data_IF_497109043491
#
_entry.id   IF_497109043491
#
_cell.length_a   1.000
_cell.length_b   1.000
_cell.length_c   1.000
_cell.angle_alpha   90.00
_cell.angle_beta   90.00
_cell.angle_gamma   90.00
#
_symmetry.space_group_name_H-M   'P 1'
#
loop_
_entity.id
_entity.type
_entity.pdbx_description
1 polymer ?
#
# COMPACT_ATOMS: atom_id res chain seq x y z
N UNK A 1 16.75 -9.68 48.55
CA UNK A 1 15.44 -10.47 47.90
C UNK A 1 14.97 -9.92 46.67
N UNK A 2 15.61 -9.82 45.30
CA UNK A 2 14.87 -9.33 44.32
C UNK A 2 13.64 -10.23 43.60
N UNK A 3 12.64 -8.96 43.99
CA UNK A 3 11.50 -9.82 43.49
C UNK A 3 11.64 -10.09 41.70
N UNK A 4 12.03 -11.46 41.26
CA UNK A 4 11.82 -11.10 40.02
C UNK A 4 10.22 -10.95 39.48
N UNK A 5 9.92 -10.28 38.63
CA UNK A 5 8.59 -10.27 38.16
C UNK A 5 8.59 -11.13 36.93
N UNK A 6 8.04 -12.04 37.07
CA UNK A 6 7.32 -12.62 35.80
C UNK A 6 6.53 -12.26 35.29
N UNK A 7 6.67 -11.61 34.37
CA UNK A 7 5.84 -11.34 33.11
C UNK A 7 6.01 -12.58 32.37
N UNK A 8 4.61 -13.37 32.81
CA UNK A 8 4.62 -14.30 31.63
C UNK A 8 3.64 -13.90 30.74
N UNK A 9 5.09 -13.18 29.51
CA UNK A 9 4.38 -12.14 28.60
C UNK A 9 3.22 -13.03 27.87
N UNK A 10 1.87 -12.31 27.94
CA UNK A 10 1.31 -12.60 26.49
C UNK A 10 2.14 -12.36 25.60
N UNK A 11 2.77 -13.10 24.53
CA UNK A 11 2.78 -12.48 23.18
C UNK A 11 2.09 -11.29 22.95
N UNK A 12 3.07 -10.00 22.39
CA UNK A 12 2.30 -9.28 21.18
C UNK A 12 2.66 -9.46 19.75
N UNK A 13 1.39 -8.69 18.91
CA UNK A 13 1.67 -9.11 17.37
C UNK A 13 1.90 -7.82 17.25
N UNK A 14 3.60 -7.87 16.62
CA UNK A 14 3.98 -6.50 15.97
C UNK A 14 3.82 -6.82 14.41
N UNK A 15 3.61 -5.78 13.79
CA UNK A 15 3.01 -5.16 12.77
C UNK A 15 3.74 -4.86 11.97
N UNK A 16 4.17 -5.29 10.65
CA UNK A 16 4.96 -4.84 9.99
C UNK A 16 4.59 -4.52 8.37
N UNK A 17 5.27 -3.40 8.01
CA UNK A 17 4.65 -2.83 6.20
C UNK A 17 6.43 -2.68 5.49
N UNK A 18 5.91 -2.06 4.78
CA UNK A 18 7.08 -1.57 3.88
C UNK A 18 6.40 -0.04 3.36
N UNK A 19 7.08 0.82 3.08
CA UNK A 19 7.20 2.23 2.67
C UNK A 19 5.95 2.45 1.75
N UNK A 20 5.34 1.34 1.04
CA UNK A 20 5.03 2.22 -0.01
C UNK A 20 3.61 2.28 0.38
N UNK A 21 3.45 1.68 1.58
CA UNK A 21 1.75 1.67 2.21
C UNK A 21 1.32 3.24 2.26
N UNK A 22 2.68 3.61 2.08
CA UNK A 22 2.22 5.58 2.22
C UNK A 22 1.80 5.68 3.67
N UNK A 23 1.92 5.20 4.52
CA UNK A 23 1.35 5.57 5.99
C UNK A 23 2.19 6.44 6.32
N UNK A 24 1.16 7.65 7.01
CA UNK A 24 1.60 8.84 7.16
C UNK A 24 2.88 8.86 8.81
N UNK A 25 3.62 9.01 9.15
CA UNK A 25 4.57 8.67 10.26
C UNK A 25 4.17 8.59 11.85
N UNK A 26 3.86 9.74 11.93
CA UNK A 26 2.61 9.81 13.31
C UNK A 26 1.40 8.53 13.34
N UNK A 27 1.01 8.04 12.16
CA UNK A 27 0.12 7.00 12.17
C UNK A 27 0.82 6.07 12.16
N UNK A 28 1.66 5.47 12.38
CA UNK A 28 2.86 4.09 11.91
C UNK A 28 3.06 4.07 13.64
N UNK A 29 3.86 5.75 13.93
CA UNK A 29 4.17 6.08 15.65
C UNK A 29 2.77 5.62 16.52
N UNK A 30 1.85 6.27 16.40
CA UNK A 30 0.28 6.27 17.22
C UNK A 30 0.09 4.76 17.51
N UNK A 31 0.49 3.83 16.53
CA UNK A 31 -0.15 2.44 16.08
C UNK A 31 0.94 1.46 16.30
N UNK A 32 2.12 1.53 16.69
CA UNK A 32 3.23 0.81 16.64
C UNK A 32 3.14 0.11 15.42
N UNK A 33 3.61 0.26 14.28
CA UNK A 33 3.49 0.22 12.95
C UNK A 33 4.95 -0.14 12.88
N UNK A 34 5.91 -0.87 12.61
CA UNK A 34 7.45 -1.20 11.91
C UNK A 34 7.28 -1.03 10.47
N UNK A 35 7.78 0.38 9.99
CA UNK A 35 7.71 0.67 8.10
C UNK A 35 9.33 0.08 7.81
N UNK A 36 9.61 -0.81 7.28
CA UNK A 36 11.08 -0.90 6.50
C UNK A 36 11.08 -0.03 5.23
N UNK A 37 11.92 0.68 5.11
CA UNK A 37 12.13 1.76 3.84
C UNK A 37 12.74 0.86 2.64
N UNK A 38 11.90 1.16 1.56
CA UNK A 38 12.55 0.96 0.25
C UNK A 38 13.28 2.02 0.03
N UNK A 39 14.32 2.29 -1.38
CA UNK A 39 15.29 3.03 -1.36
C UNK A 39 15.31 3.46 -2.97
N UNK A 40 15.29 4.78 -3.23
CA UNK A 40 15.25 5.62 -4.66
C UNK A 40 16.87 5.77 -5.09
N UNK A 41 17.51 5.58 -6.19
CA UNK A 41 18.70 5.84 -6.48
C UNK A 41 18.25 7.07 -8.06
N UNK A 42 18.70 8.26 -7.73
CA UNK A 42 18.55 9.24 -8.69
C UNK A 42 19.58 9.98 -8.37
N UNK A 43 19.77 10.54 -9.61
CA UNK A 43 21.39 11.51 -10.10
C UNK A 43 22.40 11.10 -9.17
N UNK A 44 22.69 9.68 -9.30
CA UNK A 44 23.87 8.90 -8.78
C UNK A 44 23.28 8.90 -7.00
N UNK A 45 22.70 9.43 -6.13
CA UNK A 45 22.23 9.24 -4.60
C UNK A 45 21.34 8.32 -4.74
N UNK A 46 21.42 7.85 -3.16
CA UNK A 46 20.66 6.90 -3.21
C UNK A 46 19.80 7.57 -1.72
N UNK A 47 18.36 7.41 -1.86
CA UNK A 47 17.58 7.97 -0.59
C UNK A 47 16.46 7.02 -0.30
N UNK A 48 16.49 7.09 1.52
CA UNK A 48 15.18 6.35 1.58
C UNK A 48 14.35 6.81 1.90
N UNK A 49 12.95 5.89 1.47
CA UNK A 49 11.34 6.23 0.61
C UNK A 49 10.93 6.91 1.90
N UNK A 50 11.39 6.35 3.01
CA UNK A 50 10.03 6.59 4.47
C UNK A 50 10.89 8.38 5.11
N UNK A 51 12.21 8.13 4.80
CA UNK A 51 12.71 9.23 5.55
C UNK A 51 12.20 10.99 4.40
N UNK A 52 12.00 10.75 3.26
CA UNK A 52 12.10 11.87 2.14
C UNK A 52 10.98 12.95 2.67
N UNK A 53 11.36 14.31 2.26
CA UNK A 53 10.26 15.22 2.28
C UNK A 53 9.32 15.07 0.79
N UNK A 54 8.63 14.22 0.97
CA UNK A 54 7.42 14.32 -0.24
C UNK A 54 7.07 14.40 -1.03
N UNK A 55 6.73 16.25 -0.27
CA UNK A 55 5.76 17.29 -1.16
C UNK A 55 7.49 17.99 -1.79
N UNK A 56 8.74 18.42 -0.98
CA UNK A 56 10.00 18.51 -2.28
C UNK A 56 9.94 17.62 -3.23
N UNK A 57 10.38 16.55 -2.90
CA UNK A 57 10.09 15.38 -4.13
C UNK A 57 9.38 15.48 -5.19
N UNK A 58 8.54 15.42 -5.23
CA UNK A 58 7.41 15.60 -5.89
C UNK A 58 6.80 17.55 -6.86
N UNK A 59 8.02 18.38 -6.41
CA UNK A 59 8.33 19.42 -7.44
C UNK A 59 9.09 19.27 -8.61
N UNK A 60 10.40 17.95 -8.65
CA UNK A 60 10.69 17.89 -10.21
C UNK A 60 10.24 16.51 -10.64
N UNK A 61 9.23 16.07 -10.09
CA UNK A 61 8.34 15.10 -10.70
C UNK A 61 7.96 15.17 -12.29
N UNK A 62 7.76 16.10 -12.57
CA UNK A 62 7.45 16.64 -13.75
C UNK A 62 8.68 16.52 -14.79
N UNK A 63 9.86 16.64 -13.89
CA UNK A 63 11.29 16.85 -15.09
C UNK A 63 11.73 15.39 -15.19
N UNK A 64 10.92 15.02 -14.15
CA UNK A 64 11.92 13.56 -13.93
C UNK A 64 11.51 12.40 -15.07
N UNK A 65 10.53 12.57 -16.28
CA UNK A 65 9.84 12.17 -17.05
C UNK A 65 11.04 12.16 -18.37
N UNK A 66 12.17 12.90 -17.81
CA UNK A 66 13.85 12.19 -19.26
C UNK A 66 14.58 11.75 -17.83
N UNK A 67 14.38 11.05 -17.24
CA UNK A 67 15.72 10.53 -16.13
C UNK A 67 15.00 10.41 -15.27
N UNK A 68 14.09 9.13 -15.42
CA UNK A 68 13.04 9.01 -14.52
C UNK A 68 13.92 7.77 -13.63
N UNK A 69 14.31 7.79 -12.10
CA UNK A 69 14.74 7.26 -11.22
C UNK A 69 14.43 5.63 -10.95
N UNK A 70 15.04 5.41 -10.28
CA UNK A 70 15.48 3.94 -10.54
C UNK A 70 14.65 3.66 -8.74
N UNK A 71 14.24 2.41 -8.30
CA UNK A 71 14.22 1.53 -6.96
C UNK A 71 14.51 0.84 -6.45
N UNK A 72 14.91 0.30 -5.28
CA UNK A 72 15.43 -1.18 -4.89
C UNK A 72 14.28 -1.73 -3.16
N UNK A 73 14.43 -2.54 -3.44
CA UNK A 73 13.69 -3.07 -2.12
C UNK A 73 14.37 -3.09 -1.08
N UNK A 74 13.93 -2.84 0.12
CA UNK A 74 14.65 -3.07 1.67
C UNK A 74 15.35 -4.18 1.84
N UNK A 75 16.16 -3.55 2.23
CA UNK A 75 18.01 -4.72 2.77
C UNK A 75 17.24 -6.43 3.32
N UNK A 76 17.58 -7.62 2.56
CA UNK A 76 17.02 -8.53 3.84
C UNK A 76 17.70 -8.26 5.12
N UNK A 77 19.11 -7.69 5.31
CA UNK A 77 19.35 -7.01 6.56
C UNK A 77 18.37 -6.54 7.51
N UNK A 78 18.06 -5.18 7.13
CA UNK A 78 16.90 -4.43 7.47
C UNK A 78 15.79 -5.11 8.04
N UNK A 79 15.19 -5.52 7.47
CA UNK A 79 13.62 -6.51 7.54
C UNK A 79 14.34 -7.78 8.81
N UNK A 80 15.01 -8.32 8.55
CA UNK A 80 15.83 -9.47 9.73
C UNK A 80 16.04 -8.84 11.12
N UNK A 81 16.54 -7.61 11.26
CA UNK A 81 16.79 -6.87 12.68
C UNK A 81 15.46 -6.55 13.47
N UNK A 82 14.15 -6.06 12.51
CA UNK A 82 12.83 -5.83 13.05
C UNK A 82 12.59 -7.27 13.49
N UNK A 83 12.68 -8.79 12.38
CA UNK A 83 12.41 -9.43 12.76
C UNK A 83 12.97 -10.46 14.39
N UNK A 84 14.41 -9.61 13.95
CA UNK A 84 14.65 -10.69 15.50
C UNK A 84 14.85 -9.63 16.91
N UNK A 85 14.23 -8.80 16.66
CA UNK A 85 14.28 -7.80 17.75
C UNK A 85 12.74 -8.45 18.56
N UNK A 86 11.36 -8.76 17.20
CA UNK A 86 10.58 -9.06 17.63
C UNK A 86 10.20 -10.91 18.50
N UNK A 87 11.58 -11.40 17.25
CA UNK A 87 11.92 -12.89 18.09
C UNK A 87 12.56 -12.92 19.84
N UNK A 88 13.62 -11.76 19.84
CA UNK A 88 13.98 -12.00 21.61
C UNK A 88 13.05 -11.27 22.11
N UNK A 89 12.06 -10.19 22.25
CA UNK A 89 10.83 -10.19 23.01
C UNK A 89 9.92 -11.34 23.14
N UNK A 90 9.98 -12.26 22.10
CA UNK A 90 8.88 -13.46 22.37
C UNK A 90 7.54 -13.47 21.65
N UNK A 91 7.76 -11.65 20.91
CA UNK A 91 6.29 -11.21 19.86
C UNK A 91 6.09 -12.23 18.50
N UNK A 92 4.80 -12.50 18.75
CA UNK A 92 4.49 -12.92 17.18
C UNK A 92 4.65 -11.71 16.34
N UNK A 93 4.88 -12.39 14.64
CA UNK A 93 4.29 -10.77 13.72
C UNK A 93 3.22 -11.36 12.51
N UNK A 94 3.08 -10.25 12.32
CA UNK A 94 2.30 -10.35 10.76
C UNK A 94 3.01 -8.91 9.86
N UNK A 95 3.34 -9.18 8.79
CA UNK A 95 4.28 -8.40 8.02
C UNK A 95 3.13 -8.54 6.83
N UNK A 96 2.50 -7.50 6.49
CA UNK A 96 2.03 -6.92 5.08
C UNK A 96 2.72 -6.14 4.46
N UNK A 97 2.96 -6.57 3.00
CA UNK A 97 3.74 -6.10 2.06
C UNK A 97 3.41 -5.86 0.88
N UNK A 98 4.27 -4.97 -0.18
CA UNK A 98 2.98 -4.90 -1.22
C UNK A 98 3.55 -5.68 -2.54
N UNK A 99 2.21 -5.63 -3.12
CA UNK A 99 2.51 -6.84 -4.10
C UNK A 99 3.26 -7.50 -4.23
N UNK A 100 3.51 -8.80 -4.52
CA UNK A 100 5.02 -9.38 -4.52
C UNK A 100 4.90 -9.21 -6.45
N UNK A 101 3.51 -9.42 -7.14
CA UNK A 101 3.91 -9.13 -8.55
C UNK A 101 4.76 -7.41 -9.21
N UNK A 102 4.96 -6.64 -8.39
CA UNK A 102 5.53 -5.33 -8.62
C UNK A 102 6.82 -5.49 -7.78
N UNK A 103 7.18 -6.28 -6.60
CA UNK A 103 8.50 -5.99 -6.08
C UNK A 103 8.67 -7.09 -5.22
N UNK A 104 10.34 -7.50 -5.10
CA UNK A 104 10.43 -8.37 -4.37
C UNK A 104 10.76 -8.11 -2.98
N UNK A 105 10.05 -7.36 -2.10
CA UNK A 105 9.67 -7.46 -1.13
C UNK A 105 9.07 -8.01 0.17
N UNK A 106 8.16 -8.56 -0.55
CA UNK A 106 7.78 -9.55 0.44
C UNK A 106 8.18 -10.59 0.53
N UNK A 107 8.92 -10.95 -0.78
CA UNK A 107 9.95 -12.79 -0.70
C UNK A 107 11.07 -12.04 -0.13
N UNK A 108 11.66 -10.78 0.13
CA UNK A 108 12.66 -10.74 0.99
C UNK A 108 11.91 -11.00 2.32
N UNK A 109 11.04 -9.96 2.88
CA UNK A 109 10.86 -10.11 4.06
C UNK A 109 10.66 -11.88 4.57
N UNK A 110 9.72 -12.61 3.52
CA UNK A 110 9.81 -13.78 3.98
C UNK A 110 10.90 -14.80 4.45
N UNK A 111 12.12 -14.36 3.09
CA UNK A 111 13.54 -14.70 3.59
C UNK A 111 14.24 -14.84 4.98
N UNK A 112 13.90 -13.07 5.13
CA UNK A 112 14.24 -12.52 6.87
C UNK A 112 13.15 -13.36 7.73
N UNK A 113 11.97 -13.69 7.59
CA UNK A 113 11.12 -14.56 8.71
C UNK A 113 11.96 -15.97 8.77
N UNK A 114 11.50 -16.63 7.72
CA UNK A 114 12.70 -17.95 7.85
C UNK A 114 14.18 -18.07 8.48
N UNK A 115 14.78 -16.90 7.76
CA UNK A 115 15.93 -17.17 8.46
C UNK A 115 15.95 -17.09 10.20
N UNK A 116 15.26 -15.62 10.59
CA UNK A 116 14.71 -15.40 12.08
C UNK A 116 14.50 -16.76 13.19
N UNK A 117 13.52 -17.39 12.10
CA UNK A 117 12.53 -18.55 13.13
C UNK A 117 13.58 -20.10 12.52
N UNK A 118 14.60 -19.79 12.20
CA UNK A 118 15.82 -20.76 11.97
C UNK A 118 16.76 -20.75 13.31
N UNK A 119 16.63 -19.64 13.69
CA UNK A 119 18.10 -19.46 15.48
C UNK A 119 16.36 -19.34 16.47
N UNK A 120 15.39 -19.04 16.46
CA UNK A 120 14.38 -18.64 17.48
C UNK A 120 13.29 -19.51 17.20
N UNK A 121 12.79 -20.69 17.65
CA UNK A 121 12.48 -21.90 17.83
C UNK A 121 10.57 -21.18 18.22
N UNK A 122 10.48 -20.34 18.63
CA UNK A 122 9.04 -19.90 19.12
C UNK A 122 8.90 -18.99 18.29
N UNK A 123 9.52 -18.37 17.43
CA UNK A 123 8.90 -17.47 16.68
C UNK A 123 7.80 -17.90 15.62
N UNK A 124 6.77 -16.96 15.48
CA UNK A 124 5.57 -17.47 14.85
C UNK A 124 5.89 -15.92 14.38
N UNK A 125 4.95 -16.08 12.45
CA UNK A 125 4.69 -15.15 11.10
C UNK A 125 3.94 -15.69 10.53
N UNK A 126 3.45 -14.27 9.87
CA UNK A 126 2.45 -14.22 9.16
C UNK A 126 2.93 -13.50 7.78
N UNK A 127 3.46 -13.86 6.49
CA UNK A 127 3.79 -12.55 5.53
C UNK A 127 3.01 -12.78 4.59
N UNK A 128 1.92 -11.64 4.50
CA UNK A 128 1.16 -11.65 3.77
C UNK A 128 1.12 -10.42 2.30
N UNK A 129 0.80 -11.03 1.60
CA UNK A 129 0.96 -10.24 0.36
C UNK A 129 -0.58 -9.35 -0.02
N UNK A 130 -0.23 -7.52 0.25
CA UNK A 130 -1.57 -6.90 -0.05
C UNK A 130 -1.76 -6.97 -1.04
N UNK A 131 -1.37 -7.98 -2.58
CA UNK A 131 -2.06 -7.37 -3.58
C UNK A 131 -1.90 -5.92 -4.07
N UNK A 132 -1.70 -5.30 -3.44
CA UNK A 132 -1.40 -4.06 -3.75
C UNK A 132 -0.31 -2.61 -3.17
N UNK A 133 -0.41 -1.61 -3.81
CA UNK A 133 0.36 -0.77 -3.34
C UNK A 133 -0.17 0.21 -2.80
N UNK A 134 0.48 1.76 -1.50
CA UNK A 134 -0.35 2.72 -1.06
C UNK A 134 -1.26 2.75 -0.06
N UNK A 135 -2.25 3.49 0.31
CA UNK A 135 -3.37 3.10 1.18
C UNK A 135 -4.38 1.73 0.65
N UNK A 136 -4.20 1.16 -0.48
CA UNK A 136 -4.94 0.03 -0.56
C UNK A 136 -4.06 -1.33 0.33
N UNK A 137 -2.62 -0.68 -0.25
CA UNK A 137 -2.02 -1.73 1.26
C UNK A 137 -2.39 -1.43 2.72
N UNK A 138 -2.37 -0.06 3.09
CA UNK A 138 -2.72 0.36 4.32
C UNK A 138 -3.63 0.11 4.67
N UNK A 139 -4.74 -0.10 4.76
CA UNK A 139 -5.74 -0.62 5.01
C UNK A 139 -5.73 -2.31 5.79
N UNK A 140 -5.54 -3.10 4.52
CA UNK A 140 -4.96 -4.56 5.56
C UNK A 140 -3.87 -4.61 6.84
N UNK A 141 -2.89 -3.32 6.46
CA UNK A 141 -2.19 -2.89 7.71
C UNK A 141 -2.79 -2.74 9.09
N UNK A 142 -3.60 -1.20 8.74
CA UNK A 142 -4.39 -1.01 9.93
C UNK A 142 -5.98 -1.92 10.39
N UNK A 143 -6.05 -3.14 9.64
CA UNK A 143 -7.17 -3.96 9.92
C UNK A 143 -6.32 -5.17 10.53
N UNK A 144 -5.04 -5.34 10.59
CA UNK A 144 -4.15 -6.16 11.57
C UNK A 144 -3.98 -5.61 12.75
N UNK A 145 -4.10 -4.25 12.67
CA UNK A 145 -3.81 -3.16 14.01
C UNK A 145 -4.78 -2.96 14.85
N UNK A 146 -6.18 -3.30 14.08
CA UNK A 146 -7.18 -3.20 14.84
C UNK A 146 -7.46 -4.69 15.30
N UNK A 147 -6.83 -5.71 14.79
CA UNK A 147 -7.28 -7.11 15.40
C UNK A 147 -6.18 -7.01 16.64
N UNK A 148 -4.98 -6.85 16.97
CA UNK A 148 -4.08 -6.77 17.70
C UNK A 148 -4.56 -6.06 18.72
N UNK A 149 -5.44 -4.86 18.54
CA UNK A 149 -6.04 -4.25 19.65
C UNK A 149 -6.80 -4.25 20.26
N UNK A 150 -7.97 -5.08 19.22
CA UNK A 150 -9.07 -6.22 19.89
C UNK A 150 -8.24 -7.47 20.62
N UNK A 151 -7.54 -7.62 21.05
CA UNK A 151 -7.07 -8.81 21.43
C UNK A 151 -6.93 -9.97 21.00
N UNK A 152 -7.20 -10.15 19.11
CA UNK A 152 -7.49 -11.32 18.56
C UNK A 152 -5.95 -12.31 18.58
N UNK A 153 -6.42 -13.34 18.18
CA UNK A 153 -5.10 -14.33 18.04
C UNK A 153 -4.57 -13.68 16.59
N UNK A 154 -3.09 -14.55 16.09
CA UNK A 154 -2.41 -14.20 14.86
C UNK A 154 -3.84 -14.26 14.01
N UNK A 155 -4.30 -15.92 13.79
CA UNK A 155 -5.00 -15.98 12.49
C UNK A 155 -6.29 -15.17 12.39
N UNK A 156 -6.57 -14.71 13.24
CA UNK A 156 -7.66 -13.95 13.43
C UNK A 156 -7.51 -12.91 13.03
N UNK A 157 -6.36 -12.29 12.98
CA UNK A 157 -5.94 -10.86 12.36
C UNK A 157 -5.32 -11.30 10.57
N UNK A 158 -5.35 -12.05 10.60
CA UNK A 158 -5.01 -12.39 9.38
C UNK A 158 -6.16 -12.66 8.44
N UNK A 159 -7.10 -12.93 9.09
CA UNK A 159 -8.36 -12.57 8.47
C UNK A 159 -9.06 -11.99 8.45
N UNK A 160 -8.82 -10.47 8.72
CA UNK A 160 -9.10 -9.49 9.07
C UNK A 160 -8.67 -8.69 7.81
N UNK A 161 -6.93 -9.44 7.81
CA UNK A 161 -6.24 -8.15 6.60
C UNK A 161 -6.80 -9.13 5.35
N UNK A 162 -6.42 -10.22 5.26
CA UNK A 162 -7.73 -11.14 4.01
C UNK A 162 -8.98 -10.19 3.36
N UNK A 163 -9.56 -9.77 4.66
CA UNK A 163 -10.84 -8.88 4.56
C UNK A 163 -10.88 -7.70 3.87
N UNK A 164 -9.98 -7.05 4.47
CA UNK A 164 -9.17 -5.37 3.85
C UNK A 164 -8.94 -5.87 2.63
N UNK A 165 -8.14 -6.46 2.24
CA UNK A 165 -7.92 -7.20 0.85
C UNK A 165 -8.39 -6.54 -0.20
N UNK A 166 -9.95 -7.79 0.00
CA UNK A 166 -10.51 -8.21 -0.82
C UNK A 166 -11.84 -7.03 -1.11
N UNK A 167 -12.16 -5.88 0.50
CA UNK A 167 -13.01 -4.91 0.80
C UNK A 167 -12.42 -3.81 -0.20
N UNK A 168 -11.48 -3.55 -0.34
CA UNK A 168 -10.47 -2.13 -0.66
C UNK A 168 -10.42 -2.18 -2.15
N UNK A 169 -10.16 -0.72 -2.90
CA UNK A 169 -9.79 -0.10 -3.95
C UNK A 169 -9.20 0.58 -4.40
N UNK A 170 -8.38 0.50 -5.23
CA UNK A 170 -7.90 1.84 -5.90
C UNK A 170 -7.91 2.02 -7.25
N UNK A 171 -8.41 3.41 -7.06
CA UNK A 171 -8.48 3.87 -8.72
C UNK A 171 -7.58 5.37 -8.63
N UNK A 172 -7.04 5.19 -9.87
CA UNK A 172 -5.92 6.55 -10.26
C UNK A 172 -5.80 6.88 -11.75
N UNK A 173 -5.60 8.25 -12.31
CA UNK A 173 -4.87 8.51 -13.16
C UNK A 173 -3.83 8.76 -13.57
N UNK A 174 -2.98 8.60 -14.27
CA UNK A 174 -2.38 9.15 -14.50
C UNK A 174 -1.84 9.84 -15.29
N UNK A 175 -1.18 11.13 -15.30
CA UNK A 175 -0.98 12.01 -16.56
C UNK A 175 -0.24 11.46 -18.17
N UNK A 176 1.01 10.38 -17.80
CA UNK A 176 1.19 9.39 -18.26
C UNK A 176 1.56 8.50 -18.29
N UNK A 177 1.89 7.47 -19.43
CA UNK A 177 1.65 5.61 -18.94
C UNK A 177 3.14 5.39 -19.10
N UNK A 178 3.92 6.78 -19.02
CA UNK A 178 5.33 6.57 -19.84
C UNK A 178 6.17 6.09 -18.63
N UNK A 179 5.83 6.84 -17.14
CA UNK A 179 6.41 6.20 -15.82
C UNK A 179 6.64 4.53 -15.65
N UNK A 180 5.47 4.24 -15.32
CA UNK A 180 4.73 3.11 -15.41
C UNK A 180 5.00 1.84 -16.42
N UNK A 181 5.63 2.67 -17.87
CA UNK A 181 6.06 1.48 -18.40
C UNK A 181 7.37 1.67 -18.27
N UNK A 182 8.07 2.63 -18.06
CA UNK A 182 9.82 3.02 -17.92
C UNK A 182 10.51 2.01 -16.33
N UNK A 183 9.38 2.24 -15.73
CA UNK A 183 9.83 1.58 -14.16
C UNK A 183 9.08 -0.13 -14.73
N UNK A 184 8.53 -0.64 -15.59
CA UNK A 184 8.19 -2.39 -15.89
C UNK A 184 6.61 -2.60 -14.86
N UNK A 185 6.14 -1.91 -14.47
CA UNK A 185 4.77 -1.88 -13.17
C UNK A 185 3.76 -1.81 -13.66
N UNK A 186 3.66 -1.74 -15.41
CA UNK A 186 2.22 -1.20 -16.07
C UNK A 186 1.72 -2.17 -15.99
N UNK A 187 2.11 -3.65 -15.98
CA UNK A 187 0.85 -5.11 -16.29
C UNK A 187 -0.01 -5.23 -17.22
N UNK A 188 -0.96 -5.39 -16.57
CA UNK A 188 -2.37 -5.62 -17.91
C UNK A 188 -2.00 -4.05 -18.79
N UNK A 189 -2.36 -2.91 -18.05
CA UNK A 189 -2.09 -1.48 -18.57
C UNK A 189 -1.65 -1.60 -19.71
N UNK A 190 -0.16 -2.49 -19.82
CA UNK A 190 0.09 -2.60 -21.34
C UNK A 190 -0.47 -2.52 -22.67
N UNK A 191 -1.62 -3.18 -22.39
CA UNK A 191 -2.60 -3.32 -23.60
C UNK A 191 -2.62 -2.09 -24.13
N UNK A 192 -2.64 -0.96 -23.58
CA UNK A 192 -3.22 0.70 -23.75
C UNK A 192 -2.09 1.47 -24.35
N UNK A 193 -1.20 0.72 -24.76
CA UNK A 193 0.08 1.01 -26.15
C UNK A 193 -0.29 0.82 -27.30
N UNK A 194 -0.43 1.74 -28.05
CA UNK A 194 -0.16 1.47 -29.39
C UNK A 194 -1.80 1.64 -29.95
N UNK A 195 -2.66 2.13 -29.22
CA UNK A 195 -3.69 1.63 -30.13
C UNK A 195 -4.86 3.46 -29.85
N UNK A 196 -4.61 4.53 -29.46
CA UNK A 196 -5.22 5.81 -29.77
C UNK A 196 -4.25 6.87 -28.90
N UNK A 197 -4.00 7.80 -29.51
CA UNK A 197 -3.45 9.40 -29.60
C UNK A 197 -4.67 9.91 -28.64
N UNK A 198 -4.40 10.14 -27.29
CA UNK A 198 -5.57 11.10 -26.81
C UNK A 198 -6.60 10.38 -25.81
N UNK A 199 -5.73 9.33 -25.12
CA UNK A 199 -6.96 8.75 -23.74
C UNK A 199 -6.39 9.04 -22.78
N UNK A 200 -7.44 9.48 -21.73
CA UNK A 200 -6.74 9.31 -20.22
C UNK A 200 -7.37 8.27 -19.77
N UNK A 201 -6.75 7.22 -19.65
CA UNK A 201 -6.96 6.06 -19.01
C UNK A 201 -7.09 6.03 -17.00
N UNK A 202 -7.89 5.40 -16.55
CA UNK A 202 -8.07 5.04 -15.32
C UNK A 202 -7.93 3.79 -15.20
N UNK A 203 -6.85 3.46 -14.05
CA UNK A 203 -6.29 2.44 -13.96
C UNK A 203 -6.66 1.85 -12.17
N UNK A 204 -6.34 0.76 -12.00
CA UNK A 204 -6.51 -0.06 -10.46
C UNK A 204 -5.73 -0.94 -10.31
N UNK A 205 -5.72 -2.05 -9.21
CA UNK A 205 -4.77 -2.91 -8.77
C UNK A 205 -5.90 -4.07 -9.02
N UNK A 206 -5.51 -4.92 -9.53
CA UNK A 206 -6.59 -6.30 -9.34
C UNK A 206 -5.38 -7.69 -9.76
N UNK A 207 -5.67 -8.49 -8.37
CA UNK A 207 -4.30 -9.78 -8.24
C UNK A 207 -3.27 -9.27 -8.22
N UNK A 208 -2.95 -8.38 -7.26
CA UNK A 208 -1.58 -7.48 -7.52
C UNK A 208 -0.97 -7.06 -8.80
N UNK A 209 -1.90 -6.63 -9.77
CA UNK A 209 -1.12 -6.26 -11.12
C UNK A 209 -2.11 -5.10 -11.04
N UNK A 210 -1.49 -4.06 -11.81
CA UNK A 210 -1.97 -2.91 -12.58
C UNK A 210 -2.69 -3.13 -14.13
N UNK A 211 -4.17 -2.53 -13.50
CA UNK A 211 -4.67 -3.15 -14.46
C UNK A 211 -5.60 -1.96 -14.72
N UNK A 212 -6.62 -2.11 -16.46
CA UNK A 212 -6.82 -1.05 -16.86
C UNK A 212 -8.17 -1.35 -15.77
N UNK A 213 -8.58 -0.14 -15.25
CA UNK A 213 -10.52 0.03 -15.04
C UNK A 213 -11.42 0.53 -16.01
N UNK A 214 -10.98 1.80 -16.96
CA UNK A 214 -11.61 2.72 -17.65
C UNK A 214 -10.86 3.31 -18.68
N UNK A 215 -11.16 4.00 -19.82
CA UNK A 215 -10.76 4.61 -21.00
C UNK A 215 -11.82 5.81 -20.82
N UNK A 216 -11.45 7.47 -21.19
CA UNK A 216 -12.23 8.21 -21.40
C UNK A 216 -11.25 9.14 -22.04
N UNK A 217 -11.79 10.23 -22.84
CA UNK A 217 -11.11 10.99 -23.45
C UNK A 217 -10.11 12.24 -22.58
N UNK A 218 -10.70 12.44 -21.36
CA UNK A 218 -10.49 14.16 -20.80
C UNK A 218 -9.96 13.85 -19.29
N UNK A 219 -8.95 14.58 -18.71
CA UNK A 219 -8.85 13.83 -16.81
C UNK A 219 -10.12 14.09 -16.33
N UNK A 220 -10.75 15.53 -16.72
CA UNK A 220 -12.47 15.47 -15.74
C UNK A 220 -13.35 14.45 -16.08
N UNK A 221 -13.34 13.59 -16.89
CA UNK A 221 -13.78 12.18 -17.40
C UNK A 221 -13.37 11.07 -16.28
N UNK A 222 -12.04 11.50 -16.57
CA UNK A 222 -11.65 10.29 -15.18
C UNK A 222 -11.76 10.57 -14.29
N UNK A 223 -11.75 11.60 -13.45
CA UNK A 223 -12.06 11.83 -12.02
C UNK A 223 -13.59 11.51 -11.89
N UNK A 224 -14.70 12.08 -12.90
CA UNK A 224 -16.08 11.60 -12.83
C UNK A 224 -16.21 10.07 -12.81
N UNK A 225 -15.95 9.10 -13.49
CA UNK A 225 -15.67 7.75 -13.85
C UNK A 225 -15.55 7.82 -12.17
N UNK A 226 -13.89 7.67 -11.91
CA UNK A 226 -13.91 7.15 -9.97
C UNK A 226 -15.11 7.51 -9.31
N UNK A 227 -15.23 9.37 -9.43
CA UNK A 227 -16.56 9.40 -8.19
C UNK A 227 -17.47 8.52 -8.67
N UNK A 228 -17.60 8.21 -9.50
CA UNK A 228 -19.37 7.10 -9.81
C UNK A 228 -19.33 6.23 -9.20
N UNK A 229 -17.96 5.28 -10.06
CA UNK A 229 -17.72 4.31 -9.20
C UNK A 229 -17.50 4.03 -7.74
N UNK A 230 -16.52 4.96 -7.36
CA UNK A 230 -16.70 5.15 -5.86
C UNK A 230 -17.94 5.24 -5.43
N UNK A 231 -18.66 6.28 -6.04
CA UNK A 231 -20.22 6.11 -5.11
C UNK A 231 -20.97 4.68 -5.12
N UNK A 232 -21.23 4.25 -6.39
CA UNK A 232 -21.62 2.99 -6.02
C UNK A 232 -21.60 1.76 -5.79
N UNK A 233 -20.15 1.54 -5.31
CA UNK A 233 -19.64 0.84 -4.28
C UNK A 233 -20.11 1.11 -3.09
N UNK A 234 -20.10 2.45 -2.70
CA UNK A 234 -20.19 2.49 -1.32
C UNK A 234 -22.10 2.48 -1.27
N UNK A 235 -22.35 2.69 -1.70
CA UNK A 235 -24.13 2.48 -1.76
C UNK A 235 -24.65 1.11 -1.89
N UNK A 236 -23.69 0.38 -2.06
CA UNK A 236 -23.79 -1.05 -2.14
C UNK A 236 -23.32 -1.32 -1.06
N UNK A 237 -21.93 -1.28 -0.88
CA UNK A 237 -21.32 -1.93 -0.05
C UNK A 237 -20.58 -1.66 1.57
N UNK A 238 -21.22 -0.23 1.52
CA UNK A 238 -21.10 0.71 2.27
C UNK A 238 -19.62 1.21 2.74
N UNK A 239 -19.47 2.59 3.65
CA UNK A 239 -17.74 2.79 3.43
C UNK A 239 -17.71 2.36 4.82
N UNK A 240 -16.06 2.10 4.73
CA UNK A 240 -15.49 1.48 5.77
C UNK A 240 -14.48 2.81 5.69
N UNK A 241 -13.48 3.18 4.94
CA UNK A 241 -12.65 4.15 4.79
C UNK A 241 -12.35 4.69 3.73
N UNK A 242 -11.90 5.45 3.15
CA UNK A 242 -11.57 6.58 2.01
C UNK A 242 -10.33 7.33 2.41
N UNK A 243 -9.77 7.44 1.44
CA UNK A 243 -8.42 8.69 1.26
C UNK A 243 -8.31 8.85 -0.40
N UNK A 244 -7.84 10.48 -0.70
CA UNK A 244 -7.81 10.67 -1.86
C UNK A 244 -6.38 11.08 -2.08
N UNK A 245 -5.56 10.47 -2.97
CA UNK A 245 -4.01 10.23 -3.06
C UNK A 245 -3.60 11.22 -4.41
N UNK A 246 -2.61 11.77 -4.26
CA UNK A 246 -1.85 12.80 -5.33
C UNK A 246 -0.47 12.01 -5.56
N UNK A 247 0.55 12.38 -6.69
CA UNK A 247 1.51 12.82 -7.20
C UNK A 247 1.77 14.06 -7.81
N UNK A 248 2.80 14.69 -7.40
CA UNK A 248 3.05 15.72 -7.65
C UNK A 248 2.11 16.83 -7.20
N UNK A 249 1.06 17.94 -7.70
CA UNK A 249 0.71 19.15 -7.11
C UNK A 249 -0.81 18.10 -6.09
N UNK A 250 -0.80 18.66 -4.78
CA UNK A 250 -2.19 18.50 -4.31
C UNK A 250 -3.52 19.23 -4.63
N UNK A 251 -3.39 20.55 -5.27
CA UNK A 251 -4.43 20.81 -5.28
C UNK A 251 -5.65 20.89 -5.62
N UNK A 252 -5.34 19.95 -6.91
CA UNK A 252 -6.48 19.05 -7.52
C UNK A 252 -7.57 17.80 -6.75
N UNK A 253 -6.46 17.43 -6.24
CA UNK A 253 -6.83 16.01 -4.68
C UNK A 253 -7.75 16.63 -3.77
N UNK A 254 -6.92 17.98 -3.32
CA UNK A 254 -7.68 18.39 -1.87
C UNK A 254 -9.46 19.34 -2.79
N UNK A 255 -9.20 19.51 -3.87
CA UNK A 255 -10.07 20.22 -4.38
C UNK A 255 -11.43 19.16 -4.51
N UNK A 256 -10.92 18.15 -5.31
CA UNK A 256 -11.57 17.03 -5.60
C UNK A 256 -12.72 16.46 -4.06
N UNK A 257 -11.48 15.97 -3.31
CA UNK A 257 -11.65 15.81 -1.85
C UNK A 257 -12.83 16.35 -1.67
N UNK A 258 -12.68 17.86 -0.79
CA UNK A 258 -13.47 18.97 -0.53
C UNK A 258 -15.08 18.85 -1.01
N UNK A 259 -14.79 18.89 -2.43
CA UNK A 259 -16.22 19.39 -3.06
C UNK A 259 -16.85 18.32 -3.23
N UNK A 260 -16.21 17.22 -3.79
CA UNK A 260 -17.49 16.04 -4.03
C UNK A 260 -17.49 14.83 -3.38
N UNK A 261 -15.51 14.24 -3.08
CA UNK A 261 -15.88 13.41 -2.39
C UNK A 261 -16.46 13.21 -0.58
N UNK A 262 -15.99 14.12 0.08
CA UNK A 262 -16.68 14.81 1.46
C UNK A 262 -18.17 14.45 1.81
N UNK A 263 -19.32 15.35 0.73
CA UNK A 263 -20.26 15.43 0.54
C UNK A 263 -20.90 13.88 0.29
N UNK A 264 -19.81 13.03 -0.14
CA UNK A 264 -20.62 11.66 -0.54
C UNK A 264 -20.02 11.13 0.61
N UNK A 265 -19.22 11.58 1.53
CA UNK A 265 -19.02 10.29 2.68
C UNK A 265 -19.93 11.30 4.04
N UNK A 266 -19.86 12.14 4.04
CA UNK A 266 -20.88 12.85 4.95
C UNK A 266 -19.61 13.42 6.24
N UNK A 267 -18.36 12.97 5.88
CA UNK A 267 -17.21 13.61 7.18
C UNK A 267 -15.74 14.26 6.02
N UNK A 268 -14.92 15.04 6.69
CA UNK A 268 -13.51 14.92 6.17
C UNK A 268 -13.03 13.98 5.62
N UNK A 269 -12.22 14.13 4.46
CA UNK A 269 -11.58 13.08 3.60
C UNK A 269 -9.77 13.03 3.83
N UNK A 270 -9.41 12.74 4.13
CA UNK A 270 -7.73 13.18 4.50
C UNK A 270 -7.20 12.86 2.59
N UNK A 271 -6.26 13.63 2.45
CA UNK A 271 -5.92 13.99 1.23
C UNK A 271 -3.92 13.50 1.37
N UNK A 272 -3.71 12.54 0.93
CA UNK A 272 -2.13 12.04 1.26
C UNK A 272 -1.20 11.72 0.24
N UNK A 273 -0.25 12.40 0.22
CA UNK A 273 0.72 12.28 -1.00
C UNK A 273 1.15 10.33 -1.32
N UNK A 274 1.16 10.47 -2.37
CA UNK A 274 1.82 8.62 -2.60
C UNK A 274 3.34 8.79 -2.12
N UNK A 275 3.73 7.59 -1.56
CA UNK A 275 5.43 7.48 -1.56
C UNK A 275 5.89 7.55 -2.62
N UNK A 276 6.97 8.17 -2.65
CA UNK A 276 7.75 8.73 -3.71
C UNK A 276 7.89 7.52 -4.29
N UNK A 277 8.40 6.20 -3.85
CA UNK A 277 8.89 5.46 -4.58
C UNK A 277 8.04 4.83 -5.51
N UNK A 278 6.70 4.88 -5.45
CA UNK A 278 5.35 4.75 -5.84
C UNK A 278 5.09 6.04 -6.68
N UNK A 279 5.54 6.87 -6.53
CA UNK A 279 5.81 8.32 -7.46
C UNK A 279 6.10 7.78 -8.69
N UNK A 280 7.51 8.10 -8.45
CA UNK A 280 8.95 7.39 -9.68
C UNK A 280 8.27 6.62 -10.74
N UNK A 281 7.97 5.08 -10.30
CA UNK A 281 6.73 4.48 -11.08
C UNK A 281 5.73 5.02 -12.02
N UNK A 282 4.55 5.37 -11.19
CA UNK A 282 3.27 6.32 -11.94
C UNK A 282 3.66 7.44 -12.24
N UNK A 283 4.49 8.69 -11.78
CA UNK A 283 4.99 9.78 -12.00
C UNK A 283 3.16 10.98 -11.53
N UNK A 284 2.98 12.32 -11.96
CA UNK A 284 2.42 12.63 -11.74
C UNK A 284 0.45 12.18 -11.69
N UNK A 285 -0.30 12.35 -11.01
CA UNK A 285 -1.08 11.13 -11.12
C UNK A 285 -2.31 11.68 -9.90
N UNK A 286 -3.72 11.73 -9.92
CA UNK A 286 -4.55 12.00 -9.32
C UNK A 286 -5.32 9.90 -8.89
N UNK A 287 -5.88 9.95 -7.64
CA UNK A 287 -6.47 8.94 -7.00
C UNK A 287 -7.34 8.70 -6.20
N UNK A 288 -8.25 7.61 -5.65
CA UNK A 288 -9.18 7.39 -4.19
C UNK A 288 -8.84 6.17 -4.13
N UNK A 289 -8.51 5.94 -2.96
CA UNK A 289 -8.08 4.40 -2.36
C UNK A 289 -9.66 4.77 -0.73
N UNK A 290 -10.43 3.52 -1.35
CA UNK A 290 -11.65 3.18 -0.32
C UNK A 290 -11.60 1.79 0.36
N UNK A 291 -12.01 1.52 1.23
CA UNK A 291 -12.34 0.33 2.42
C UNK A 291 -13.92 0.34 2.60
N UNK A 292 -14.86 -0.69 1.56
CA UNK A 292 -16.00 -1.12 2.20
C UNK A 292 -16.20 -2.24 3.34
N UNK A 293 -17.78 -2.03 3.76
CA UNK A 293 -17.43 -3.05 4.37
C UNK A 293 -17.87 -4.45 4.34
N UNK A 294 -18.16 -5.15 3.08
CA UNK A 294 -18.09 -5.79 2.10
C UNK A 294 -17.01 -6.26 1.11
N UNK A 295 -16.79 -7.22 1.00
CA UNK A 295 -15.39 -8.02 -0.09
C UNK A 295 -16.29 -7.25 -1.94
N UNK A 296 -15.52 -5.95 -2.16
CA UNK A 296 -15.15 -5.92 -3.83
C UNK A 296 -15.24 -6.59 -5.43
N UNK A 297 -15.81 -6.73 -5.71
CA UNK A 297 -16.20 -7.61 -6.92
C UNK A 297 -15.27 -6.75 -8.09
N UNK A 298 -14.02 -7.60 -8.44
CA UNK A 298 -13.37 -7.48 -9.58
C UNK A 298 -11.68 -6.80 -8.89
N UNK A 299 -11.72 -6.66 -7.45
CA UNK A 299 -10.32 -6.43 -6.45
C UNK A 299 -9.42 -8.00 -7.08
N UNK A 300 -10.74 -8.74 -6.35
CA UNK A 300 -9.51 -10.30 -6.76
C UNK A 300 -10.91 -11.03 -8.09
N UNK A 301 -9.82 -12.09 -8.54
CA UNK A 301 -10.60 -12.59 -9.81
C UNK A 301 -11.48 -13.99 -8.64
N UNK A 302 -12.30 -14.50 -9.25
CA UNK A 302 -12.99 -15.83 -9.12
C UNK A 302 -11.73 -16.49 -9.01
N UNK A 303 -11.56 -17.29 -7.39
CA UNK A 303 -10.46 -18.65 -7.19
C UNK A 303 -9.19 -17.78 -6.90
N UNK A 304 -8.73 -16.70 -7.32
CA UNK A 304 -7.28 -15.63 -6.65
C UNK A 304 -7.69 -16.19 -5.33
N UNK A 305 -6.10 -16.47 -4.55
CA UNK A 305 -5.70 -16.25 -3.15
C UNK A 305 -5.23 -15.39 -2.67
N UNK A 306 -5.38 -14.83 -1.68
CA UNK A 306 -4.48 -14.12 -1.31
C UNK A 306 -3.22 -14.63 -0.56
N UNK A 307 -1.86 -14.71 -1.04
CA UNK A 307 -0.57 -15.38 -0.22
C UNK A 307 -0.71 -15.08 1.46
N UNK A 308 -0.61 -15.81 2.24
CA UNK A 308 -0.75 -15.85 3.77
C UNK A 308 0.99 -17.07 4.03
N UNK A 309 2.06 -16.66 3.98
CA UNK A 309 2.98 -17.55 3.96
C UNK A 309 3.51 -17.52 5.86
N UNK A 310 3.69 -18.81 5.86
CA UNK A 310 3.91 -19.00 7.81
C UNK A 310 5.00 -19.67 7.84
N UNK A 311 6.22 -19.86 9.23
CA UNK A 311 6.88 -20.65 9.56
C UNK A 311 6.36 -21.96 9.15
#
# INVERSE_FOLDING_TARGET
MIVESNHEGVSVIRIVTDSTASIPEYVADKHDIDVVSLHLHWKGMEYEDSSMDVDSFYKDIYEMITDIPTSSQPSLASIERIFEEAAEEGDDVIGVFMSSSMSGTMNCALNAARSVASRYKKFNFRIIDAMSNSFDEAFPVLAAVEGRDAGCSLDECCDRVKHAIASSRFLFTPESLRFLKAGGRIGKASALFGHILRICPILTVTDGETTTFDKVRTHRKAVSSMTKKFKSDIEKYGLKNVIVHYIGSSEEARTWAREVIEPLCGREVSVVPVSPVIGLHVGPAMGIVYECNEALPGKLSAGAHIPVLSS
#
